data_IF_179100939681
#
_entry.id   IF_179100939681
#
_cell.length_a   1.000
_cell.length_b   1.000
_cell.length_c   1.000
_cell.angle_alpha   90.00
_cell.angle_beta   90.00
_cell.angle_gamma   90.00
#
_symmetry.space_group_name_H-M   'P 1'
#
loop_
_entity.id
_entity.type
_entity.pdbx_description
1 polymer ?
#
# COMPACT_ATOMS: atom_id res chain seq x y z
N UNK A 1 15.86 -40.79 -14.23
CA UNK A 1 16.30 -39.40 -14.72
C UNK A 1 14.46 -38.45 -14.67
N UNK A 2 13.62 -39.07 -15.52
CA UNK A 2 11.78 -38.72 -15.07
C UNK A 2 11.63 -38.53 -13.79
N UNK A 3 11.96 -39.64 -12.95
CA UNK A 3 11.85 -39.04 -11.65
C UNK A 3 12.36 -38.73 -10.57
N UNK A 4 13.77 -38.28 -11.42
CA UNK A 4 14.83 -37.53 -10.55
C UNK A 4 14.22 -36.01 -10.42
N UNK A 5 13.57 -35.59 -12.21
CA UNK A 5 13.73 -34.59 -11.99
C UNK A 5 11.89 -33.81 -11.65
N UNK A 6 11.19 -34.89 -11.56
CA UNK A 6 9.94 -34.82 -11.30
C UNK A 6 10.22 -34.15 -9.43
N UNK A 7 11.11 -35.07 -8.75
CA UNK A 7 11.38 -34.84 -7.48
C UNK A 7 12.28 -33.08 -7.31
N UNK A 8 12.91 -33.25 -8.31
CA UNK A 8 13.95 -31.95 -7.85
C UNK A 8 12.41 -30.65 -8.07
N UNK A 9 11.57 -30.57 -9.21
CA UNK A 9 10.30 -30.16 -9.12
C UNK A 9 9.52 -29.21 -7.76
N UNK A 10 9.02 -30.65 -7.34
CA UNK A 10 8.49 -31.20 -6.02
C UNK A 10 9.31 -30.47 -4.64
N UNK A 11 10.54 -30.82 -4.62
CA UNK A 11 11.51 -30.25 -3.00
C UNK A 11 11.96 -28.70 -3.71
N UNK A 12 11.75 -28.32 -5.07
CA UNK A 12 11.75 -26.58 -5.26
C UNK A 12 10.39 -26.01 -4.59
N UNK A 13 9.56 -26.45 -4.97
CA UNK A 13 8.42 -25.87 -4.93
C UNK A 13 7.72 -25.95 -3.19
N UNK A 14 8.42 -27.26 -2.83
CA UNK A 14 7.74 -27.66 -1.25
C UNK A 14 8.51 -26.53 -0.45
N UNK A 15 10.18 -26.29 -0.69
CA UNK A 15 10.52 -24.91 -0.50
C UNK A 15 10.53 -23.78 -0.40
N UNK A 16 9.38 -23.29 -1.29
CA UNK A 16 9.19 -21.81 -2.00
C UNK A 16 7.91 -22.09 -1.28
N UNK A 17 7.09 -22.86 -0.86
CA UNK A 17 5.94 -22.73 0.21
C UNK A 17 6.11 -22.67 1.08
N UNK A 18 7.46 -23.54 1.77
CA UNK A 18 8.16 -23.02 2.97
C UNK A 18 8.99 -21.44 3.22
N UNK A 19 9.39 -21.34 2.15
CA UNK A 19 10.09 -19.90 2.32
C UNK A 19 8.98 -18.84 2.39
N UNK A 20 8.00 -18.83 1.82
CA UNK A 20 7.03 -17.98 2.20
C UNK A 20 5.99 -18.16 3.15
N UNK A 21 6.41 -19.00 3.41
CA UNK A 21 5.39 -19.43 5.06
C UNK A 21 6.36 -18.58 6.16
N UNK A 22 7.32 -19.16 5.99
CA UNK A 22 8.69 -18.27 6.84
C UNK A 22 8.46 -16.63 6.49
N UNK A 23 8.17 -16.37 5.54
CA UNK A 23 8.04 -14.91 5.75
C UNK A 23 6.73 -14.15 6.54
N UNK A 24 5.73 -15.16 6.08
CA UNK A 24 4.55 -15.10 6.77
C UNK A 24 4.61 -14.21 8.81
N UNK A 25 6.00 -15.57 9.50
CA UNK A 25 6.08 -15.19 10.69
C UNK A 25 7.07 -14.53 11.32
N UNK A 26 7.97 -14.11 10.07
CA UNK A 26 9.04 -13.10 10.28
C UNK A 26 8.82 -11.72 9.99
N UNK A 27 7.50 -11.39 8.92
CA UNK A 27 7.37 -9.82 9.09
C UNK A 27 6.34 -9.13 9.79
N UNK A 28 6.86 -8.68 10.83
CA UNK A 28 6.53 -7.38 10.65
C UNK A 28 7.08 -6.03 10.12
N UNK A 29 8.45 -6.87 9.45
CA UNK A 29 9.07 -6.19 8.27
C UNK A 29 7.77 -6.44 6.91
N UNK A 30 6.81 -5.81 7.36
CA UNK A 30 6.10 -5.77 5.69
C UNK A 30 6.86 -5.53 4.13
N UNK A 31 6.74 -6.83 3.73
CA UNK A 31 6.89 -6.77 2.17
C UNK A 31 5.93 -5.69 1.91
N UNK A 32 5.85 -4.83 1.61
CA UNK A 32 4.78 -3.56 0.85
C UNK A 32 4.09 -4.51 -0.56
N UNK A 33 3.23 -4.83 -0.36
CA UNK A 33 2.06 -4.82 -0.49
C UNK A 33 1.00 -4.22 0.08
N UNK A 34 0.10 -3.11 -0.61
CA UNK A 34 -0.56 -2.44 -0.35
C UNK A 34 -1.67 -2.96 0.94
N UNK A 35 -2.47 -2.78 1.79
CA UNK A 35 -2.67 -1.23 2.08
C UNK A 35 -2.26 -0.58 3.54
N UNK A 36 -1.88 0.67 3.73
CA UNK A 36 -1.59 1.36 4.75
C UNK A 36 -2.81 2.06 5.78
N UNK A 37 -2.13 1.19 6.67
CA UNK A 37 -2.25 2.29 7.82
C UNK A 37 -3.57 2.54 8.89
N UNK A 38 -3.02 2.44 10.02
CA UNK A 38 -4.64 2.67 10.98
C UNK A 38 -3.94 3.63 12.88
N UNK A 39 -3.90 5.28 12.42
CA UNK A 39 -4.09 5.89 13.75
C UNK A 39 -5.12 7.25 13.76
N UNK A 40 -6.04 7.68 14.17
CA UNK A 40 -7.19 8.65 13.53
C UNK A 40 -6.82 10.03 13.98
N UNK A 41 -8.16 11.00 13.29
CA UNK A 41 -8.32 12.35 14.10
C UNK A 41 -7.44 13.53 13.33
N UNK A 42 -8.39 14.29 13.05
CA UNK A 42 -9.73 14.85 12.94
C UNK A 42 -9.87 15.88 11.62
N UNK A 43 -11.34 16.29 11.27
CA UNK A 43 -12.83 16.18 11.84
C UNK A 43 -13.83 16.67 10.75
N UNK A 44 -14.68 15.75 10.83
CA UNK A 44 -16.12 16.50 10.26
C UNK A 44 -16.33 16.79 8.91
N UNK A 45 -16.84 15.65 7.84
CA UNK A 45 -18.03 15.49 7.08
C UNK A 45 -18.82 14.45 7.74
N UNK A 46 -19.99 14.62 8.00
CA UNK A 46 -21.09 13.23 7.79
C UNK A 46 -21.75 13.37 7.07
N UNK A 47 -20.50 12.05 5.50
CA UNK A 47 -21.97 11.29 4.85
C UNK A 47 -22.36 9.99 5.60
N UNK A 48 -23.42 10.19 6.00
CA UNK A 48 -24.05 9.04 6.72
C UNK A 48 -24.27 8.01 5.54
N UNK A 49 -23.41 7.02 5.18
CA UNK A 49 -23.77 5.90 4.75
C UNK A 49 -24.85 5.25 5.90
N UNK A 50 -25.38 4.53 5.57
CA UNK A 50 -26.89 3.93 5.62
C UNK A 50 -26.34 2.39 6.12
N UNK A 51 -26.93 2.15 7.33
CA UNK A 51 -27.06 0.93 7.98
C UNK A 51 -27.73 -0.17 6.58
N UNK A 52 -26.73 -0.80 6.09
CA UNK A 52 -27.45 -2.45 5.41
C UNK A 52 -26.36 -3.05 6.62
N UNK A 53 -27.09 -4.08 7.35
CA UNK A 53 -26.90 -5.05 8.11
C UNK A 53 -26.18 -6.38 7.15
N UNK A 54 -24.99 -6.63 6.74
CA UNK A 54 -24.32 -8.48 6.41
C UNK A 54 -25.45 -8.92 5.89
N UNK A 55 -26.30 -9.27 4.83
CA UNK A 55 -26.88 -9.98 4.14
C UNK A 55 -25.33 -10.68 3.20
N UNK A 56 -24.43 -10.46 3.44
CA UNK A 56 -23.22 -11.37 3.36
C UNK A 56 -22.43 -11.90 4.53
N UNK A 57 -22.89 -13.05 4.83
CA UNK A 57 -22.61 -14.35 5.71
C UNK A 57 -20.64 -14.46 6.01
N UNK A 58 -20.35 -12.87 6.13
CA UNK A 58 -19.09 -13.00 6.12
C UNK A 58 -18.16 -13.60 7.52
N UNK A 59 -17.29 -14.35 7.82
CA UNK A 59 -16.33 -14.77 9.31
C UNK A 59 -15.78 -13.56 9.07
N UNK A 60 -15.66 -13.25 10.30
CA UNK A 60 -14.12 -12.65 11.13
C UNK A 60 -13.00 -13.15 11.49
N UNK A 61 -11.77 -13.29 11.13
CA UNK A 61 -11.17 -14.02 11.99
C UNK A 61 -10.53 -13.59 13.23
N UNK A 62 -10.11 -14.19 14.09
CA UNK A 62 -9.88 -13.93 15.27
C UNK A 62 -8.49 -13.86 15.27
N UNK A 63 -7.73 -13.20 16.91
CA UNK A 63 -6.33 -13.01 16.84
C UNK A 63 -5.88 -14.42 16.95
N UNK A 64 -6.50 -15.71 17.23
CA UNK A 64 -6.26 -17.55 17.74
C UNK A 64 -6.09 -17.88 16.19
N UNK A 65 -6.50 -17.13 15.16
CA UNK A 65 -6.62 -17.94 13.73
C UNK A 65 -7.82 -18.92 13.74
N UNK A 66 -9.15 -18.41 14.36
CA UNK A 66 -10.05 -19.23 14.58
C UNK A 66 -11.19 -18.32 13.57
N UNK A 67 -12.17 -18.76 12.93
CA UNK A 67 -13.17 -18.60 12.11
C UNK A 67 -14.54 -17.71 13.20
N UNK A 68 -14.80 -16.80 13.49
CA UNK A 68 -16.22 -16.14 14.64
C UNK A 68 -16.89 -15.58 13.29
N UNK A 69 -18.51 -15.63 13.94
CA UNK A 69 -19.24 -14.70 13.38
C UNK A 69 -19.13 -13.32 13.88
N UNK A 70 -19.57 -12.46 13.11
CA UNK A 70 -19.40 -10.94 13.66
C UNK A 70 -20.58 -10.90 14.81
N UNK A 71 -20.35 -10.92 15.89
CA UNK A 71 -21.26 -9.87 17.09
C UNK A 71 -21.49 -8.88 17.19
N UNK A 72 -22.72 -8.41 17.00
CA UNK A 72 -23.06 -6.52 16.93
C UNK A 72 -22.62 -5.80 17.78
N UNK A 73 -21.34 -6.31 18.96
CA UNK A 73 -20.70 -5.53 20.03
C UNK A 73 -20.25 -4.50 19.29
N UNK A 74 -20.79 -3.84 18.68
CA UNK A 74 -19.63 -2.01 18.56
C UNK A 74 -18.78 -1.95 18.27
N UNK A 75 -18.29 -2.13 17.06
CA UNK A 75 -16.65 -2.10 16.19
C UNK A 75 -16.59 -0.37 16.91
N UNK A 76 -15.49 -0.20 17.85
CA UNK A 76 -15.09 0.77 18.15
C UNK A 76 -14.22 1.36 17.09
N UNK A 77 -14.37 2.17 16.42
CA UNK A 77 -13.84 3.04 15.15
C UNK A 77 -12.70 3.00 15.31
N UNK A 78 -11.80 2.04 14.23
CA UNK A 78 -10.26 1.66 14.43
C UNK A 78 -9.59 3.40 14.14
N UNK A 79 -8.58 3.55 14.67
CA UNK A 79 -8.23 4.80 14.24
C UNK A 79 -7.57 4.67 12.93
N UNK A 80 -7.49 6.02 11.88
CA UNK A 80 -6.98 5.75 10.62
C UNK A 80 -5.74 6.53 10.31
N UNK A 81 -4.73 5.96 9.69
CA UNK A 81 -2.77 6.36 10.24
C UNK A 81 -3.13 7.55 9.07
N UNK A 82 -2.73 8.86 9.04
CA UNK A 82 -2.45 9.97 8.78
C UNK A 82 -1.32 9.16 8.00
N UNK A 83 -1.11 9.13 6.99
CA UNK A 83 -0.42 8.53 5.72
C UNK A 83 0.81 9.39 5.73
N UNK A 84 2.17 9.15 5.82
CA UNK A 84 3.14 9.98 5.83
C UNK A 84 3.80 10.03 4.04
N UNK A 85 4.36 11.43 4.32
CA UNK A 85 5.04 11.47 2.87
C UNK A 85 6.19 10.52 2.48
N UNK A 86 6.08 9.88 1.50
CA UNK A 86 7.21 9.16 1.34
C UNK A 86 8.66 9.97 1.15
N UNK A 87 8.97 11.28 0.43
CA UNK A 87 9.87 11.47 0.59
C UNK A 87 10.46 12.61 1.71
N UNK A 88 9.57 12.89 2.36
CA UNK A 88 9.88 14.17 3.65
C UNK A 88 9.08 13.74 5.15
N UNK A 89 8.59 12.45 5.04
CA UNK A 89 7.92 11.97 6.22
C UNK A 89 7.12 12.61 6.96
N UNK A 90 6.33 14.02 6.69
CA UNK A 90 5.36 14.45 6.91
C UNK A 90 4.27 13.90 7.12
N UNK A 91 3.37 14.17 7.82
CA UNK A 91 2.18 13.18 8.14
C UNK A 91 1.05 14.44 7.17
N UNK A 92 0.26 13.09 5.81
CA UNK A 92 0.02 13.86 4.96
C UNK A 92 -1.79 14.36 5.84
N UNK A 93 -2.26 16.03 5.68
CA UNK A 93 -3.00 15.97 6.14
C UNK A 93 -4.64 15.26 5.37
N UNK A 94 -4.50 15.40 3.83
CA UNK A 94 -5.34 15.03 3.48
C UNK A 94 -5.23 14.12 1.90
N UNK A 95 -6.10 13.47 1.73
CA UNK A 95 -5.93 12.42 0.33
C UNK A 95 -4.90 13.04 -0.25
N UNK A 96 -3.46 12.90 -1.03
CA UNK A 96 -2.91 13.41 -1.77
C UNK A 96 -2.80 12.88 -3.34
N UNK A 97 -2.16 13.98 -4.06
CA UNK A 97 -1.51 13.42 -5.45
C UNK A 97 -0.41 11.83 -4.92
N UNK A 98 -0.79 11.13 -5.74
CA UNK A 98 0.54 10.01 -5.68
C UNK A 98 1.22 10.40 -7.35
N UNK A 99 2.78 9.27 -6.88
CA UNK A 99 3.41 9.40 -8.15
C UNK A 99 2.78 8.46 -9.05
N UNK A 100 2.32 8.83 -10.54
CA UNK A 100 1.95 7.65 -11.36
C UNK A 100 2.76 6.52 -12.17
N UNK A 101 4.09 6.53 -11.31
CA UNK A 101 5.01 5.28 -11.42
C UNK A 101 5.24 3.94 -10.22
N UNK A 102 5.13 4.82 -9.20
CA UNK A 102 5.02 3.90 -8.15
C UNK A 102 4.32 4.47 -6.65
N UNK A 103 3.12 5.04 -7.13
CA UNK A 103 1.92 5.19 -6.50
C UNK A 103 2.37 5.70 -4.85
N UNK A 104 3.27 5.55 -4.39
CA UNK A 104 3.43 6.48 -3.35
C UNK A 104 3.03 7.63 -3.33
N UNK A 105 2.31 8.04 -2.12
CA UNK A 105 1.74 9.43 -1.48
C UNK A 105 2.83 9.83 -1.23
N UNK A 106 2.81 11.95 -1.72
CA UNK A 106 3.67 12.78 -1.16
C UNK A 106 2.82 13.92 -0.80
N UNK A 107 4.02 14.95 -0.54
CA UNK A 107 3.34 16.20 -0.05
C UNK A 107 3.45 16.74 -1.52
N UNK A 108 3.22 18.24 -1.59
CA UNK A 108 3.01 19.12 -3.11
C UNK A 108 4.46 19.13 -3.18
N UNK A 109 4.80 19.64 -2.20
CA UNK A 109 6.66 19.99 -2.03
C UNK A 109 7.35 19.00 -2.87
N UNK A 110 6.75 17.53 -2.36
CA UNK A 110 7.49 16.41 -2.66
C UNK A 110 7.33 16.03 -4.28
N UNK A 111 5.91 16.26 -4.54
CA UNK A 111 5.86 16.48 -5.91
C UNK A 111 6.14 16.83 -6.91
N UNK A 112 6.34 16.57 -8.30
CA UNK A 112 7.08 17.19 -9.05
C UNK A 112 6.43 17.19 -10.30
N UNK A 113 5.74 18.22 -11.41
CA UNK A 113 5.58 17.78 -12.11
C UNK A 113 6.27 17.77 -13.69
N UNK A 114 6.00 16.50 -14.90
CA UNK A 114 6.78 16.55 -15.60
C UNK A 114 6.63 17.70 -16.53
N UNK A 115 7.79 18.63 -16.87
CA UNK A 115 7.30 19.80 -17.98
C UNK A 115 7.55 19.37 -19.61
N UNK A 116 7.24 17.97 -19.97
CA UNK A 116 6.82 17.82 -21.36
C UNK A 116 5.21 17.19 -21.13
N UNK A 117 4.82 16.23 -20.19
CA UNK A 117 3.56 15.27 -20.36
C UNK A 117 2.13 16.46 -19.08
N UNK A 118 2.84 16.60 -18.63
CA UNK A 118 2.02 17.41 -17.18
C UNK A 118 2.07 16.61 -16.22
N UNK A 119 2.40 15.30 -16.08
CA UNK A 119 1.73 14.18 -15.03
C UNK A 119 2.96 14.67 -13.75
N UNK A 120 2.60 13.56 -12.58
CA UNK A 120 2.88 14.06 -11.64
C UNK A 120 3.93 12.96 -10.78
N UNK A 121 4.97 13.32 -10.64
CA UNK A 121 6.15 12.04 -10.30
C UNK A 121 7.08 12.39 -9.11
N UNK A 122 7.32 11.03 -8.34
CA UNK A 122 7.89 11.67 -7.03
C UNK A 122 9.66 11.98 -7.31
N UNK A 123 10.47 12.09 -6.41
CA UNK A 123 12.10 12.55 -7.55
C UNK A 123 12.63 11.34 -7.37
N UNK A 124 12.33 10.05 -7.06
CA UNK A 124 12.91 9.03 -7.32
C UNK A 124 12.59 8.96 -9.04
N UNK A 125 11.28 9.01 -9.69
CA UNK A 125 10.67 8.72 -10.87
C UNK A 125 10.56 10.06 -12.11
N UNK A 126 11.43 11.07 -11.54
CA UNK A 126 12.01 12.13 -11.97
C UNK A 126 12.73 12.73 -12.13
N UNK A 127 14.00 12.99 -13.38
CA UNK A 127 15.18 13.20 -13.60
C UNK A 127 14.58 15.32 -13.41
N UNK A 128 16.01 15.76 -13.12
CA UNK A 128 16.14 17.25 -13.50
C UNK A 128 17.10 16.94 -14.39
N UNK A 129 16.25 17.42 -15.96
CA UNK A 129 17.81 17.87 -17.03
C UNK A 129 17.95 19.40 -17.25
N UNK A 130 19.10 19.78 -17.51
CA UNK A 130 19.91 21.16 -17.73
C UNK A 130 19.83 21.43 -19.00
N UNK A 131 18.99 22.01 -19.96
CA UNK A 131 18.78 22.58 -21.28
C UNK A 131 19.70 23.68 -21.50
N UNK A 132 18.21 24.55 -21.35
CA UNK A 132 18.44 25.83 -21.59
C UNK A 132 18.29 26.40 -19.96
N UNK A 133 17.24 25.43 -19.03
CA UNK A 133 16.49 25.97 -17.51
C UNK A 133 16.66 24.40 -17.00
N UNK A 134 16.41 24.61 -15.95
CA UNK A 134 16.39 23.28 -14.93
C UNK A 134 14.64 22.80 -15.22
N UNK A 135 14.48 21.54 -15.94
CA UNK A 135 13.24 21.17 -15.92
C UNK A 135 13.31 19.59 -15.43
N UNK A 136 12.05 19.36 -15.01
CA UNK A 136 11.29 17.96 -14.34
C UNK A 136 10.78 17.12 -15.47
N UNK A 137 11.69 15.89 -15.65
CA UNK A 137 11.29 15.20 -17.04
C UNK A 137 10.87 14.00 -16.09
N UNK A 138 9.79 13.11 -16.32
CA UNK A 138 9.70 12.05 -16.44
C UNK A 138 9.87 10.88 -16.56
N UNK A 139 10.69 9.72 -16.82
CA UNK A 139 10.80 8.36 -16.67
C UNK A 139 10.54 8.02 -18.57
N UNK A 140 9.78 8.25 -18.65
CA UNK A 140 8.89 8.43 -20.05
C UNK A 140 9.11 9.32 -21.28
N UNK A 141 9.76 10.47 -20.69
CA UNK A 141 9.58 11.29 -21.56
C UNK A 141 11.04 12.37 -21.37
N UNK A 142 11.77 11.32 -20.35
CA UNK A 142 13.59 11.39 -20.93
C UNK A 142 14.32 10.91 -22.34
#
# INVERSE_FOLDING_TARGET
MRKDKMKAVYDRTLNLLFLGAKNVQNNNAMEKMDTGSGSQTTTHHHHHLTTDTSKLHQMLLTSRGTLAKPTVTSVRPTPMVQSACVGCHRVLSSPRPSCTYCECKLCDTCLRTCNFCGGTFCPKCSLLVYLQEEKVVCLSCC
#
